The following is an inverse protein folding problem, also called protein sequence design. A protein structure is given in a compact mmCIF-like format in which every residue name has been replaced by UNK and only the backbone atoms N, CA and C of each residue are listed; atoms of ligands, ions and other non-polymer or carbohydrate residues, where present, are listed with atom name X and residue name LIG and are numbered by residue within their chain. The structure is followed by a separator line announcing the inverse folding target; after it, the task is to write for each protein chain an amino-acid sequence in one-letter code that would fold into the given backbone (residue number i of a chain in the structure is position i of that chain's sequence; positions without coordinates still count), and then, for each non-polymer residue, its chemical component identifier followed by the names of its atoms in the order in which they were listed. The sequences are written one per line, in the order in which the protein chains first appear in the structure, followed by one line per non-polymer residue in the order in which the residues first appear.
data_IF_397474858855
#
_entry.id   IF_397474858855
#
_cell.length_a   1.000
_cell.length_b   1.000
_cell.length_c   1.000
_cell.angle_alpha   90.00
_cell.angle_beta   90.00
_cell.angle_gamma   90.00
#
_symmetry.space_group_name_H-M   'P 1'
#
loop_
_entity.id
_entity.type
_entity.pdbx_description
1 polymer ?
#
# COMPACT_ATOMS: atom_id res chain seq x y z
N UNK A 1 18.42 14.88 11.36
CA UNK A 1 18.15 13.92 10.78
C UNK A 1 17.06 13.94 11.05
N UNK A 2 16.31 13.69 12.49
CA UNK A 2 14.98 13.31 12.55
C UNK A 2 14.01 14.46 11.98
N UNK A 3 14.13 15.05 11.82
CA UNK A 3 12.53 15.93 11.10
C UNK A 3 12.78 15.35 9.80
N UNK A 4 13.58 15.22 8.78
CA UNK A 4 13.73 14.68 7.53
C UNK A 4 12.75 13.55 7.65
N UNK A 5 13.53 12.36 8.61
CA UNK A 5 12.69 10.93 8.46
C UNK A 5 10.99 11.49 8.61
N UNK A 6 10.59 12.40 9.92
CA UNK A 6 9.14 12.37 10.49
C UNK A 6 8.46 12.47 9.10
N UNK A 7 9.15 14.13 8.73
CA UNK A 7 8.38 14.54 6.93
C UNK A 7 8.15 13.29 6.07
N UNK A 8 9.14 12.15 6.23
CA UNK A 8 9.03 11.35 4.77
C UNK A 8 8.13 10.20 5.61
N UNK A 9 8.15 9.96 6.80
CA UNK A 9 7.23 8.84 6.87
C UNK A 9 5.51 9.28 6.95
N UNK A 10 5.19 10.69 7.11
CA UNK A 10 3.90 11.71 7.01
C UNK A 10 3.57 11.78 5.36
N UNK A 11 4.34 11.73 4.63
CA UNK A 11 4.09 11.91 2.95
C UNK A 11 3.72 10.68 2.89
N UNK A 12 4.48 9.29 3.23
CA UNK A 12 4.15 7.74 2.42
C UNK A 12 2.75 7.60 3.34
N UNK A 13 2.91 8.10 5.02
CA UNK A 13 1.33 7.81 5.02
C UNK A 13 0.15 8.49 3.67
N UNK A 14 0.60 9.60 3.35
CA UNK A 14 -0.71 10.33 2.60
C UNK A 14 -0.28 9.74 1.34
N UNK A 15 0.57 9.36 0.91
CA UNK A 15 0.40 8.29 -0.62
C UNK A 15 -0.52 6.76 0.15
N UNK A 16 -0.13 6.44 1.02
CA UNK A 16 -1.07 5.16 1.35
C UNK A 16 -2.74 5.85 1.55
N UNK A 17 -2.79 6.82 2.41
CA UNK A 17 -4.16 7.06 1.99
C UNK A 17 -4.91 7.11 0.19
N UNK A 18 -4.33 8.23 -0.02
CA UNK A 18 -4.63 7.80 -1.35
C UNK A 18 -4.24 6.66 -2.27
N UNK A 19 -3.70 5.29 -1.59
CA UNK A 19 -3.57 4.60 -2.17
C UNK A 19 -5.29 3.33 -1.46
N UNK A 20 -5.65 3.53 -0.70
CA UNK A 20 -6.64 3.62 -0.23
C UNK A 20 -8.34 3.75 -0.59
N UNK A 21 -8.34 4.99 -1.07
CA UNK A 21 -8.84 6.22 -2.14
C UNK A 21 -9.66 4.93 -2.87
N UNK A 22 -8.74 4.18 -3.78
CA UNK A 22 -8.94 3.69 -5.09
C UNK A 22 -10.73 2.20 -4.59
N UNK A 23 -10.71 1.88 -3.24
CA UNK A 23 -11.65 1.46 -2.50
C UNK A 23 -12.68 1.63 -2.38
N UNK A 24 -12.61 3.02 -2.19
CA UNK A 24 -13.67 4.09 -1.39
C UNK A 24 -14.48 4.33 -3.02
N UNK A 25 -13.46 4.67 -4.03
CA UNK A 25 -14.09 4.98 -5.17
C UNK A 25 -14.99 3.98 -6.05
N UNK A 26 -14.15 2.64 -6.13
CA UNK A 26 -14.94 1.69 -6.51
C UNK A 26 -16.11 1.19 -5.89
N UNK A 27 -16.29 1.34 -4.84
CA UNK A 27 -17.24 1.15 -3.70
C UNK A 27 -18.73 1.97 -3.87
N UNK A 28 -18.29 3.32 -3.75
CA UNK A 28 -19.03 4.49 -4.46
C UNK A 28 -19.70 4.24 -5.99
N UNK A 29 -18.76 3.49 -6.47
CA UNK A 29 -19.31 3.66 -8.09
C UNK A 29 -20.41 2.26 -8.64
N UNK A 30 -20.02 1.46 -7.17
CA UNK A 30 -20.71 0.26 -7.19
C UNK A 30 -22.26 0.56 -6.75
N UNK A 31 -22.26 1.22 -5.87
CA UNK A 31 -23.46 2.10 -5.52
C UNK A 31 -24.07 2.99 -6.55
N UNK A 32 -23.66 3.72 -6.95
CA UNK A 32 -24.41 4.68 -7.42
C UNK A 32 -23.80 4.49 -8.82
N UNK A 33 -24.38 3.99 -9.74
CA UNK A 33 -23.76 3.88 -11.09
C UNK A 33 -23.86 5.03 -11.94
N UNK A 34 -24.54 5.87 -11.61
CA UNK A 34 -24.89 7.29 -12.17
C UNK A 34 -23.64 8.35 -12.39
N UNK A 35 -22.70 7.79 -11.60
CA UNK A 35 -21.25 8.34 -11.39
C UNK A 35 -20.11 8.27 -12.42
N UNK A 36 -20.03 8.70 -13.51
CA UNK A 36 -19.02 8.34 -14.55
C UNK A 36 -17.93 8.56 -14.06
N UNK A 37 -17.34 7.35 -13.15
CA UNK A 37 -15.64 7.57 -13.18
C UNK A 37 -14.82 6.57 -13.88
N UNK A 38 -13.87 6.88 -14.52
CA UNK A 38 -13.08 5.94 -15.24
C UNK A 38 -12.40 5.32 -13.87
N UNK A 39 -12.77 4.12 -14.11
CA UNK A 39 -11.86 3.21 -13.45
C UNK A 39 -10.77 2.36 -13.57
N UNK A 40 -9.97 3.00 -14.98
CA UNK A 40 -9.01 2.75 -15.24
C UNK A 40 -7.96 3.81 -14.72
N UNK A 41 -8.28 4.52 -15.10
CA UNK A 41 -7.58 6.12 -14.51
C UNK A 41 -7.41 5.84 -12.76
N UNK A 42 -8.24 5.94 -12.10
CA UNK A 42 -8.35 5.49 -10.90
C UNK A 42 -7.00 4.28 -10.15
N UNK A 43 -7.14 3.27 -11.19
CA UNK A 43 -5.83 1.91 -11.02
C UNK A 43 -5.31 2.49 -11.16
N UNK A 44 -4.52 3.14 -12.20
CA UNK A 44 -3.22 3.81 -12.44
C UNK A 44 -2.52 4.87 -11.50
N UNK A 45 -3.53 5.60 -10.74
CA UNK A 45 -3.17 6.37 -10.26
C UNK A 45 -2.86 5.93 -8.56
N UNK A 46 -3.49 4.76 -8.03
CA UNK A 46 -3.86 3.62 -7.34
C UNK A 46 -2.23 2.56 -7.65
N UNK A 47 -1.80 2.62 -8.78
CA UNK A 47 -0.33 1.66 -9.06
C UNK A 47 0.14 2.72 -8.58
N UNK A 48 0.54 3.53 -9.16
CA UNK A 48 1.34 5.31 -9.39
C UNK A 48 1.99 4.91 -7.99
N UNK A 49 0.69 5.67 -7.02
CA UNK A 49 0.82 6.26 -5.60
C UNK A 49 1.47 5.48 -4.78
N UNK A 50 1.02 3.78 -5.02
CA UNK A 50 1.90 2.42 -4.21
C UNK A 50 3.36 2.23 -4.72
N UNK A 51 3.84 2.52 -5.93
CA UNK A 51 4.99 2.44 -6.29
C UNK A 51 6.22 3.60 -5.55
N UNK A 52 5.51 4.92 -5.78
CA UNK A 52 5.95 6.42 -5.15
C UNK A 52 5.54 5.69 -3.61
N UNK A 53 4.92 5.41 -3.11
CA UNK A 53 4.41 4.96 -1.09
C UNK A 53 6.15 4.24 -0.81
N UNK A 54 6.07 3.32 -1.91
CA UNK A 54 7.05 2.72 -1.22
C UNK A 54 8.67 3.15 -1.42
N UNK A 55 8.71 3.39 -2.77
CA UNK A 55 10.35 4.30 -3.04
C UNK A 55 10.53 5.14 -1.36
N UNK A 56 8.94 6.29 -1.25
CA UNK A 56 9.78 7.09 0.35
C UNK A 56 9.62 6.37 1.13
N UNK A 57 9.06 5.37 1.18
CA UNK A 57 9.34 4.13 2.77
C UNK A 57 10.64 3.39 2.25
N UNK A 58 11.35 2.97 1.51
CA UNK A 58 12.78 2.99 1.29
C UNK A 58 13.66 3.92 1.64
N UNK A 59 13.55 5.42 1.69
CA UNK A 59 14.41 6.51 1.54
C UNK A 59 14.02 6.48 3.28
N UNK A 60 12.99 6.37 3.55
CA UNK A 60 12.45 6.72 5.32
C UNK A 60 13.57 5.92 6.16
N UNK A 61 12.90 4.41 5.88
CA UNK A 61 14.34 3.61 6.40
C UNK A 61 15.72 3.01 6.57
N UNK A 62 15.82 4.01 4.90
CA UNK A 62 17.22 4.63 4.88
C UNK A 62 18.49 3.78 5.16
N UNK A 63 19.41 3.69 5.75
CA UNK A 63 20.60 2.50 5.91
C UNK A 63 20.25 1.77 6.74
N UNK A 64 19.30 1.82 7.22
CA UNK A 64 18.34 0.30 8.44
C UNK A 64 17.73 -1.06 7.69
N UNK A 65 17.91 -0.80 6.07
CA UNK A 65 17.25 -1.83 5.38
C UNK A 65 18.28 -2.87 5.71
N UNK A 66 19.82 -2.41 6.18
CA UNK A 66 21.03 -3.33 5.37
C UNK A 66 21.16 -4.25 7.15
N UNK A 67 20.74 -3.55 7.86
CA UNK A 67 20.47 -3.86 9.58
C UNK A 67 19.28 -4.25 10.20
N UNK A 68 18.64 -5.32 9.61
CA UNK A 68 16.84 -5.43 10.47
C UNK A 68 16.98 -5.60 11.35
N UNK A 69 16.61 -4.58 12.33
CA UNK A 69 15.71 -5.14 13.75
C UNK A 69 14.53 -5.29 13.20
N UNK A 70 14.13 -6.27 14.31
CA UNK A 70 12.56 -7.01 14.19
C UNK A 70 11.52 -5.75 14.81
N UNK A 71 11.55 -5.02 13.92
CA UNK A 71 10.53 -3.61 14.03
C UNK A 71 9.07 -3.65 13.23
N UNK A 72 7.57 -3.16 14.27
CA UNK A 72 6.64 -2.72 13.42
C UNK A 72 6.60 -2.54 11.95
N UNK A 73 7.80 -1.21 12.24
CA UNK A 73 8.16 -0.53 10.53
C UNK A 73 8.62 -1.68 9.78
N UNK A 74 9.85 -2.26 9.79
CA UNK A 74 10.03 -3.45 9.31
C UNK A 74 9.41 -4.12 8.52
N UNK A 75 8.75 -4.88 9.41
CA UNK A 75 7.39 -5.66 9.01
C UNK A 75 6.55 -5.06 8.06
N UNK A 76 6.37 -3.72 8.32
CA UNK A 76 5.17 -3.24 7.37
C UNK A 76 5.83 -3.24 6.02
N UNK A 77 7.52 -2.53 6.09
CA UNK A 77 8.18 -2.08 4.76
C UNK A 77 8.08 -3.71 3.87
N UNK A 78 8.24 -4.87 4.20
CA UNK A 78 8.29 -5.94 4.22
C UNK A 78 6.77 -6.78 3.35
N UNK A 79 5.84 -6.05 3.95
CA UNK A 79 4.24 -6.71 3.69
C UNK A 79 4.10 -5.44 2.32
N UNK A 80 4.56 -4.19 2.39
CA UNK A 80 3.95 -3.35 1.31
C UNK A 80 4.84 -4.28 0.00
N UNK A 81 6.44 -4.34 0.22
CA UNK A 81 6.42 -5.22 -0.85
C UNK A 81 5.83 -6.27 -1.78
N UNK A 82 5.24 -7.36 -0.68
CA UNK A 82 5.30 -8.15 -0.95
C UNK A 82 2.98 -7.51 -1.55
N UNK A 83 2.57 -6.48 -0.70
CA UNK A 83 1.52 -5.98 -1.53
C UNK A 83 1.87 -5.69 -3.08
N UNK A 84 3.06 -4.68 -3.12
CA UNK A 84 3.22 -4.03 -4.52
C UNK A 84 3.16 -5.85 -5.87
N UNK A 85 3.83 -6.47 -5.33
CA UNK A 85 4.25 -7.61 -6.19
C UNK A 85 3.23 -8.34 -6.45
N UNK A 86 2.38 -8.44 -5.39
CA UNK A 86 1.14 -9.15 -5.14
C UNK A 86 -0.27 -8.45 -6.10
N UNK A 87 -0.03 -7.19 -6.60
CA UNK A 87 -0.70 -6.27 -6.98
C UNK A 87 -0.22 -5.82 -8.88
N UNK A 88 1.11 -6.39 -8.82
CA UNK A 88 1.27 -6.16 -9.98
C UNK A 88 1.27 -7.74 -10.66
N UNK A 89 0.75 -8.86 -10.23
CA UNK A 89 0.72 -9.98 -10.73
C UNK A 89 -0.91 -9.91 -10.82
N UNK A 90 -1.57 -9.46 -10.40
CA UNK A 90 -3.55 -8.59 -10.22
C UNK A 90 -3.80 -8.07 -11.58
N UNK A 91 -2.58 -7.29 -11.52
CA UNK A 91 -2.47 -6.10 -12.93
C UNK A 91 -2.23 -7.09 -14.62
N UNK A 92 -1.17 -7.95 -14.29
CA UNK A 92 -0.89 -8.56 -15.50
C UNK A 92 -1.11 -9.79 -15.94
N UNK A 93 -1.21 -10.41 -14.94
CA UNK A 93 -1.74 -12.01 -15.07
C UNK A 93 -3.07 -11.89 -15.16
N UNK A 94 -3.71 -11.25 -15.91
CA UNK A 94 -5.23 -11.21 -16.02
C UNK A 94 -5.59 -12.30 -17.04
N UNK A 95 -4.98 -13.07 -17.24
CA UNK A 95 -5.65 -14.03 -18.96
C UNK A 95 -5.29 -15.46 -18.16
N UNK A 96 -5.07 -15.84 -16.51
CA UNK A 96 -4.51 -17.02 -16.29
C UNK A 96 -5.54 -17.47 -15.41
N UNK A 97 -6.21 -18.39 -15.99
CA UNK A 97 -7.88 -19.13 -14.96
C UNK A 97 -8.38 -18.04 -14.12
N UNK A 98 -9.85 -18.13 -14.61
CA UNK A 98 -10.53 -17.25 -13.21
C UNK A 98 -10.35 -17.31 -11.79
N UNK A 99 -10.33 -18.26 -11.38
CA UNK A 99 -10.05 -18.91 -10.15
C UNK A 99 -8.85 -18.24 -9.53
N UNK A 100 -7.46 -18.37 -10.26
CA UNK A 100 -6.19 -17.71 -9.85
C UNK A 100 -6.11 -16.37 -9.38
N UNK A 101 -6.80 -15.51 -10.20
CA UNK A 101 -7.41 -13.92 -10.30
C UNK A 101 -8.03 -13.63 -9.18
N UNK A 102 -9.26 -14.37 -8.63
CA UNK A 102 -9.79 -14.65 -7.66
C UNK A 102 -8.77 -14.56 -6.01
N UNK A 103 -7.98 -15.73 -6.14
CA UNK A 103 -6.94 -15.68 -5.09
C UNK A 103 -6.06 -14.94 -5.29
N UNK A 104 -5.16 -13.94 -6.10
CA UNK A 104 -4.23 -13.21 -5.88
C UNK A 104 -4.54 -11.90 -5.53
N UNK A 105 -6.29 -11.53 -5.63
CA UNK A 105 -6.78 -10.30 -5.66
C UNK A 105 -7.04 -10.23 -3.95
N UNK A 106 -7.90 -11.67 -3.10
CA UNK A 106 -7.78 -11.64 -2.21
C UNK A 106 -6.44 -11.74 -1.52
N UNK A 107 -5.53 -12.20 -1.64
CA UNK A 107 -3.84 -12.56 -0.69
C UNK A 107 -3.80 -11.05 -1.05
N UNK A 108 -3.73 -10.24 -2.29
CA UNK A 108 -3.42 -8.56 -1.80
C UNK A 108 -4.11 -7.77 -0.80
N UNK A 109 -5.65 -8.31 -1.15
CA UNK A 109 -6.60 -7.72 0.21
C UNK A 109 -5.93 -7.71 1.66
N UNK A 110 -5.85 -9.20 1.54
CA UNK A 110 -5.28 -9.24 3.33
C UNK A 110 -4.07 -9.11 3.81
N UNK A 111 -3.11 -8.59 2.74
CA UNK A 111 -1.71 -8.21 2.89
C UNK A 111 -2.01 -7.01 3.27
N UNK A 112 -3.17 -5.91 2.51
CA UNK A 112 -3.30 -4.87 2.76
C UNK A 112 -4.04 -4.20 4.15
N UNK A 113 -4.86 -5.42 4.65
CA UNK A 113 -5.47 -5.01 5.86
C UNK A 113 -4.11 -5.52 6.77
N UNK A 114 -3.54 -6.63 7.00
CA UNK A 114 -2.35 -6.85 7.56
C UNK A 114 -0.96 -5.92 7.80
N UNK A 115 -0.82 -5.21 6.38
CA UNK A 115 -0.17 -3.70 6.41
C UNK A 115 -0.60 -2.63 7.05
N UNK A 116 -1.83 -2.34 6.71
CA UNK A 116 -2.73 -1.17 7.51
C UNK A 116 -2.44 -1.98 9.22
N UNK A 117 -2.89 -2.56 9.77
CA UNK A 117 -2.31 -3.24 11.26
C UNK A 117 -1.17 -2.65 11.58
N UNK A 118 0.00 -3.83 10.83
CA UNK A 118 1.26 -3.24 11.30
C UNK A 118 2.07 -1.74 11.14
N UNK A 119 1.60 -1.23 10.16
CA UNK A 119 1.73 0.15 9.96
C UNK A 119 1.28 1.18 10.91
N UNK A 120 -0.28 0.66 11.76
CA UNK A 120 -0.89 1.68 12.67
C UNK A 120 0.23 0.97 13.78
N UNK A 121 0.53 0.35 13.90
CA UNK A 121 1.23 -0.19 15.35
C UNK A 121 2.89 0.51 15.42
N UNK A 122 3.24 0.50 13.98
CA UNK A 122 4.48 1.08 13.75
C UNK A 122 4.49 2.78 14.20
N UNK A 123 3.52 3.17 13.96
CA UNK A 123 3.09 5.11 13.80
C UNK A 123 3.05 5.19 15.67
N UNK A 124 1.84 4.77 16.12
CA UNK A 124 1.79 4.78 17.34
C UNK A 124 2.80 4.94 18.58
N UNK A 125 3.92 3.19 17.87
CA UNK A 125 4.90 3.08 19.22
C UNK A 125 5.97 3.91 18.78
N UNK A 126 6.03 4.77 17.10
CA UNK A 126 7.13 6.06 17.08
C UNK A 126 6.80 7.52 17.15
N UNK A 127 5.04 7.58 17.98
CA UNK A 127 4.63 8.57 18.24
C UNK A 127 4.89 8.73 19.87
N UNK A 128 4.05 7.72 20.50
CA UNK A 128 4.10 7.76 21.92
C UNK A 128 5.71 7.68 22.90
N UNK A 129 6.09 7.03 22.34
CA UNK A 129 7.77 6.60 22.72
C UNK A 129 8.79 8.23 22.54
#
# INVERSE_FOLDING_TARGET
MYLKEKILGFISIIFILLNLSYILVKYIKKINKSIKIDMKKVLRVHCFAGIVAAIIAIVHIGNNVLDPEFSFGYISFVIMLLIIITGIIVKYYREVLFIKKIYWRLMHIMLTIFFIMMLFLHVLTNFVY
#
